data_IF_354959917424
#
_entry.id   IF_354959917424
#
_cell.length_a   1.000
_cell.length_b   1.000
_cell.length_c   1.000
_cell.angle_alpha   90.00
_cell.angle_beta   90.00
_cell.angle_gamma   90.00
#
_symmetry.space_group_name_H-M   'P 1'
#
loop_
_entity.id
_entity.type
_entity.pdbx_description
1 polymer ?
#
# COMPACT_ATOMS: atom_id res chain seq x y z
N UNK A 1 -32.08 -25.88 -4.05
CA UNK A 1 -30.75 -25.54 -4.90
C UNK A 1 -30.85 -26.99 -6.06
N UNK A 2 -30.81 -26.76 -7.15
CA UNK A 2 -30.58 -27.76 -8.49
C UNK A 2 -29.37 -28.37 -8.56
N UNK A 3 -29.22 -29.81 -8.33
CA UNK A 3 -27.78 -30.97 -8.87
C UNK A 3 -26.93 -30.11 -9.42
N UNK A 4 -27.14 -29.26 -10.25
CA UNK A 4 -26.57 -28.86 -11.25
C UNK A 4 -25.44 -27.55 -10.41
N UNK A 5 -26.14 -26.58 -9.86
CA UNK A 5 -25.30 -26.21 -8.59
C UNK A 5 -23.98 -26.19 -7.66
N UNK A 6 -24.79 -27.09 -7.04
CA UNK A 6 -23.58 -27.82 -6.53
C UNK A 6 -22.87 -28.97 -6.86
N UNK A 7 -22.62 -29.43 -8.18
CA UNK A 7 -21.65 -29.66 -9.15
C UNK A 7 -20.67 -28.80 -9.46
N UNK A 8 -21.15 -27.43 -9.97
CA UNK A 8 -20.25 -26.93 -10.64
C UNK A 8 -19.82 -26.19 -9.27
N UNK A 9 -20.08 -25.40 -8.37
CA UNK A 9 -19.68 -25.61 -6.79
C UNK A 9 -18.45 -26.08 -6.76
N UNK A 10 -18.39 -28.17 -6.42
CA UNK A 10 -17.98 -28.50 -5.88
C UNK A 10 -16.63 -28.65 -7.22
N UNK A 11 -16.78 -28.33 -8.27
CA UNK A 11 -15.75 -28.16 -9.57
C UNK A 11 -14.78 -27.05 -9.29
N UNK A 12 -15.93 -25.93 -8.81
CA UNK A 12 -14.77 -24.34 -8.10
C UNK A 12 -13.69 -24.66 -7.70
N UNK A 13 -14.39 -25.35 -6.05
CA UNK A 13 -13.52 -25.73 -5.30
C UNK A 13 -12.12 -26.50 -5.27
N UNK A 14 -12.30 -27.74 -5.88
CA UNK A 14 -11.43 -27.99 -6.25
C UNK A 14 -10.03 -27.81 -7.58
N UNK A 15 -10.86 -26.64 -8.50
CA UNK A 15 -9.87 -26.35 -9.43
C UNK A 15 -9.11 -25.55 -8.80
N UNK A 16 -9.60 -24.48 -7.83
CA UNK A 16 -8.82 -23.49 -6.78
C UNK A 16 -8.07 -24.45 -6.19
N UNK A 17 -8.32 -25.62 -5.41
CA UNK A 17 -7.01 -26.50 -4.52
C UNK A 17 -5.60 -27.36 -5.58
N UNK A 18 -6.34 -26.95 -7.14
CA UNK A 18 -5.46 -27.50 -8.09
C UNK A 18 -4.48 -26.27 -8.82
N UNK A 19 -5.04 -25.30 -8.25
CA UNK A 19 -3.91 -23.87 -9.20
C UNK A 19 -5.02 -23.70 -10.24
N UNK A 20 -5.68 -23.96 -10.70
CA UNK A 20 -6.31 -23.90 -11.78
C UNK A 20 -7.61 -22.78 -12.18
N UNK A 21 -6.93 -21.31 -11.68
CA UNK A 21 -7.78 -20.34 -11.28
C UNK A 21 -8.59 -20.02 -12.70
N UNK A 22 -8.34 -20.04 -13.66
CA UNK A 22 -9.55 -19.39 -14.69
C UNK A 22 -10.40 -20.84 -14.63
N UNK A 23 -10.56 -21.77 -14.37
CA UNK A 23 -12.04 -22.86 -14.70
C UNK A 23 -12.19 -22.42 -13.84
N UNK A 24 -11.56 -22.41 -12.28
CA UNK A 24 -12.56 -21.52 -11.11
C UNK A 24 -13.14 -20.61 -11.13
N UNK A 25 -12.63 -19.81 -12.02
CA UNK A 25 -13.29 -18.32 -12.39
C UNK A 25 -14.68 -18.57 -13.39
N UNK A 26 -14.47 -19.73 -13.80
CA UNK A 26 -15.75 -19.54 -15.29
C UNK A 26 -17.15 -20.24 -14.32
N UNK A 27 -16.73 -21.25 -13.72
CA UNK A 27 -17.53 -22.06 -12.68
C UNK A 27 -18.23 -21.13 -11.76
N UNK A 28 -17.54 -20.43 -10.96
CA UNK A 28 -18.06 -19.52 -10.18
C UNK A 28 -19.19 -18.39 -10.66
N UNK A 29 -18.65 -17.66 -11.97
CA UNK A 29 -19.61 -16.63 -12.65
C UNK A 29 -21.01 -17.43 -12.93
N UNK A 30 -20.69 -18.93 -13.77
CA UNK A 30 -22.07 -19.41 -13.51
C UNK A 30 -22.86 -19.62 -12.08
N UNK A 31 -22.03 -20.06 -11.32
CA UNK A 31 -22.62 -20.02 -9.95
C UNK A 31 -23.18 -18.40 -9.43
N UNK A 32 -22.57 -17.89 -9.88
CA UNK A 32 -23.15 -16.44 -9.10
C UNK A 32 -24.14 -15.45 -10.22
N UNK A 33 -24.30 -16.19 -11.39
CA UNK A 33 -25.83 -15.16 -12.14
C UNK A 33 -26.49 -15.91 -12.07
N UNK A 34 -26.71 -17.18 -11.71
CA UNK A 34 -27.86 -18.03 -10.63
C UNK A 34 -28.52 -17.82 -9.70
N UNK A 35 -27.50 -16.85 -8.71
CA UNK A 35 -27.64 -17.01 -7.15
C UNK A 35 -28.64 -16.42 -6.80
N UNK A 36 -29.33 -15.33 -7.74
CA UNK A 36 -30.61 -14.85 -7.49
C UNK A 36 -32.06 -15.28 -7.06
N UNK A 37 -32.25 -17.00 -7.00
CA UNK A 37 -32.98 -17.64 -7.00
C UNK A 37 -32.66 -18.55 -5.85
N UNK A 38 -33.03 -18.14 -4.36
CA UNK A 38 -33.38 -18.65 -2.77
C UNK A 38 -32.76 -19.59 -2.67
N UNK A 39 -31.44 -19.63 -1.63
CA UNK A 39 -31.19 -20.55 -0.48
C UNK A 39 -29.56 -21.12 -0.45
N UNK A 40 -28.59 -20.77 -0.57
CA UNK A 40 -27.59 -21.14 -0.32
C UNK A 40 -27.54 -21.51 0.80
N UNK A 41 -27.46 -23.06 1.46
CA UNK A 41 -27.04 -23.81 3.11
C UNK A 41 -25.94 -22.83 3.11
N UNK A 42 -26.00 -22.41 4.46
CA UNK A 42 -24.54 -22.01 5.13
C UNK A 42 -23.57 -22.53 4.62
N UNK A 43 -23.23 -24.09 4.82
CA UNK A 43 -22.55 -24.91 4.07
C UNK A 43 -21.59 -25.05 2.99
N UNK A 44 -22.36 -24.23 2.07
CA UNK A 44 -21.72 -23.83 0.59
C UNK A 44 -21.02 -22.06 0.63
N UNK A 45 -21.65 -21.46 1.93
CA UNK A 45 -21.51 -19.83 1.80
C UNK A 45 -19.87 -19.29 2.04
N UNK A 46 -19.23 -20.61 3.02
CA UNK A 46 -17.97 -20.24 2.76
C UNK A 46 -16.93 -20.75 1.52
N UNK A 47 -17.21 -21.93 1.25
CA UNK A 47 -16.44 -22.08 -0.19
C UNK A 47 -16.74 -21.52 -0.81
N UNK A 48 -18.09 -20.64 -0.98
CA UNK A 48 -18.57 -19.57 -1.98
C UNK A 48 -17.51 -18.04 -2.33
N UNK A 49 -17.29 -17.74 -0.92
CA UNK A 49 -15.98 -16.62 -0.80
C UNK A 49 -14.59 -16.66 -0.92
N UNK A 50 -13.87 -18.50 -0.36
CA UNK A 50 -13.10 -19.00 -0.96
C UNK A 50 -12.29 -18.93 -2.73
N UNK A 51 -13.80 -19.09 -3.15
CA UNK A 51 -13.74 -19.30 -4.71
C UNK A 51 -13.58 -17.80 -4.89
N UNK A 52 -14.66 -17.24 -4.40
CA UNK A 52 -15.13 -15.82 -5.31
C UNK A 52 -13.67 -15.20 -4.91
N UNK A 53 -13.41 -14.99 -3.61
CA UNK A 53 -12.35 -14.28 -3.23
C UNK A 53 -10.64 -14.71 -4.03
N UNK A 54 -10.30 -15.90 -4.19
CA UNK A 54 -9.63 -16.58 -4.84
C UNK A 54 -9.60 -16.10 -5.93
N UNK A 55 -10.45 -15.84 -6.90
CA UNK A 55 -11.21 -15.92 -8.10
C UNK A 55 -10.68 -14.40 -8.57
N UNK A 56 -10.88 -13.02 -7.88
CA UNK A 56 -10.33 -11.73 -7.59
C UNK A 56 -9.27 -11.63 -7.98
N UNK A 57 -8.32 -12.13 -6.75
CA UNK A 57 -7.48 -12.08 -6.60
C UNK A 57 -5.99 -12.75 -8.24
N UNK A 58 -6.68 -13.98 -8.81
CA UNK A 58 -6.20 -14.52 -9.42
C UNK A 58 -6.31 -13.45 -10.67
N UNK A 59 -7.28 -12.87 -11.26
CA UNK A 59 -7.80 -11.90 -12.52
C UNK A 59 -7.60 -10.46 -11.86
N UNK A 60 -6.89 -9.97 -11.41
CA UNK A 60 -7.18 -8.33 -10.47
C UNK A 60 -5.58 -8.15 -11.64
N UNK A 61 -5.68 -7.50 -12.59
CA UNK A 61 -4.72 -6.78 -13.23
C UNK A 61 -4.38 -7.38 -14.52
N UNK A 62 -4.94 -8.18 -14.44
CA UNK A 62 -4.41 -9.65 -15.64
C UNK A 62 -4.97 -9.11 -17.19
N UNK A 63 -5.90 -8.52 -17.14
CA UNK A 63 -6.84 -7.39 -18.09
C UNK A 63 -6.51 -6.46 -18.18
N UNK A 64 -5.46 -5.70 -17.47
CA UNK A 64 -4.81 -4.20 -17.87
C UNK A 64 -5.97 -3.38 -17.48
N UNK A 65 -7.13 -3.51 -17.69
CA UNK A 65 -8.44 -2.93 -17.49
C UNK A 65 -8.99 -2.20 -16.33
N UNK A 66 -9.38 -1.35 -15.62
CA UNK A 66 -9.76 -1.30 -14.39
C UNK A 66 -11.32 -1.68 -14.44
N UNK A 67 -11.72 -1.38 -15.19
CA UNK A 67 -13.39 -1.29 -15.58
C UNK A 67 -14.10 -3.65 -15.23
N UNK A 68 -12.72 -4.03 -16.07
CA UNK A 68 -13.25 -5.28 -15.70
C UNK A 68 -12.55 -5.89 -14.37
N UNK A 69 -12.13 -4.89 -13.99
CA UNK A 69 -11.40 -5.76 -12.80
C UNK A 69 -12.74 -4.94 -11.72
N UNK A 70 -13.33 -3.91 -11.69
CA UNK A 70 -14.16 -3.45 -11.48
C UNK A 70 -15.60 -4.13 -11.33
N UNK A 71 -15.83 -4.84 -12.19
CA UNK A 71 -17.35 -5.70 -12.74
C UNK A 71 -16.51 -7.05 -11.81
N UNK A 72 -15.87 -7.54 -11.78
CA UNK A 72 -15.23 -8.47 -10.95
C UNK A 72 -15.48 -8.61 -9.23
N UNK A 73 -14.80 -6.92 -9.11
CA UNK A 73 -15.10 -7.04 -7.74
C UNK A 73 -16.51 -6.54 -7.20
N UNK A 74 -17.28 -5.49 -8.15
CA UNK A 74 -18.96 -5.58 -7.51
C UNK A 74 -19.18 -6.80 -7.65
N UNK A 75 -18.68 -8.00 -8.33
CA UNK A 75 -19.25 -9.39 -8.04
C UNK A 75 -19.24 -10.26 -7.25
N UNK A 76 -17.89 -9.73 -6.51
CA UNK A 76 -17.30 -10.63 -5.19
C UNK A 76 -18.50 -9.59 -3.93
N UNK A 77 -18.23 -8.40 -3.76
CA UNK A 77 -19.56 -7.86 -3.60
C UNK A 77 -21.03 -8.39 -2.88
N UNK A 78 -21.41 -8.37 -4.40
CA UNK A 78 -22.68 -9.16 -4.62
C UNK A 78 -22.63 -10.48 -3.55
N UNK A 79 -21.72 -11.22 -3.67
CA UNK A 79 -21.42 -12.34 -3.10
C UNK A 79 -21.14 -12.49 -1.38
N UNK A 80 -20.59 -10.89 -0.86
CA UNK A 80 -20.30 -11.29 0.34
C UNK A 80 -21.61 -10.38 1.17
N UNK A 81 -22.39 -9.48 0.31
CA UNK A 81 -23.65 -9.03 0.83
C UNK A 81 -24.48 -10.15 0.99
N UNK A 82 -24.53 -11.30 0.10
CA UNK A 82 -25.59 -12.31 0.15
C UNK A 82 -25.52 -13.42 1.23
N UNK A 83 -24.48 -13.42 2.04
CA UNK A 83 -24.01 -14.20 3.42
C UNK A 83 -24.45 -13.02 4.08
N UNK A 84 -24.38 -11.73 4.06
CA UNK A 84 -24.52 -10.62 5.21
C UNK A 84 -26.18 -10.66 5.45
N UNK A 85 -27.20 -10.80 4.21
CA UNK A 85 -28.60 -10.90 4.04
C UNK A 85 -28.81 -12.16 4.73
N UNK A 86 -28.19 -13.34 4.97
CA UNK A 86 -28.74 -14.47 5.71
C UNK A 86 -28.58 -14.73 7.01
N UNK A 87 -28.02 -13.11 7.72
CA UNK A 87 -27.75 -13.81 8.71
C UNK A 87 -28.63 -14.22 9.66
N UNK A 88 -30.03 -13.96 9.69
CA UNK A 88 -31.09 -14.89 10.13
C UNK A 88 -31.54 -16.29 10.29
N UNK A 89 -30.70 -16.84 9.04
CA UNK A 89 -30.74 -18.28 8.85
C UNK A 89 -29.22 -19.42 8.63
N UNK A 90 -28.44 -18.66 8.89
CA UNK A 90 -26.62 -19.48 9.11
C UNK A 90 -26.06 -19.11 10.26
N UNK A 91 -25.77 -19.55 10.65
CA UNK A 91 -24.69 -19.04 11.97
C UNK A 91 -23.91 -19.28 11.66
N UNK A 92 -22.55 -18.39 11.48
CA UNK A 92 -21.18 -18.49 10.82
C UNK A 92 -20.82 -18.90 12.10
N UNK A 93 -19.28 -19.78 11.80
CA UNK A 93 -18.57 -20.26 13.27
C UNK A 93 -17.79 -18.72 13.49
N UNK A 94 -16.75 -18.65 14.32
CA UNK A 94 -15.90 -17.17 14.74
C UNK A 94 -15.21 -17.24 13.77
N UNK A 95 -14.12 -18.56 13.45
CA UNK A 95 -13.11 -19.18 12.34
C UNK A 95 -13.52 -18.41 10.34
N UNK A 96 -14.44 -18.80 10.91
CA UNK A 96 -15.38 -17.99 9.43
C UNK A 96 -15.50 -16.98 9.01
N UNK A 97 -16.31 -16.02 10.25
CA UNK A 97 -15.82 -15.03 10.16
C UNK A 97 -14.80 -13.81 10.21
N UNK A 98 -14.00 -14.87 10.98
CA UNK A 98 -12.40 -13.76 10.90
C UNK A 98 -11.62 -13.90 9.53
N UNK A 99 -11.93 -14.99 8.88
CA UNK A 99 -11.97 -15.67 7.80
C UNK A 99 -12.26 -14.55 6.55
N UNK A 100 -13.53 -14.37 6.35
CA UNK A 100 -14.44 -13.26 5.65
C UNK A 100 -13.78 -11.52 5.96
N UNK A 101 -14.21 -11.56 7.14
CA UNK A 101 -13.80 -10.41 7.73
C UNK A 101 -12.01 -9.80 6.77
N UNK A 102 -11.13 -10.73 7.53
CA UNK A 102 -9.88 -10.85 7.24
C UNK A 102 -9.40 -10.87 5.62
N UNK A 103 -10.15 -12.13 4.51
CA UNK A 103 -10.73 -11.87 3.19
C UNK A 103 -11.20 -10.64 2.10
N UNK A 104 -11.98 -10.11 2.97
CA UNK A 104 -12.61 -8.78 2.81
C UNK A 104 -11.72 -7.70 2.59
N UNK A 105 -11.23 -7.50 4.11
CA UNK A 105 -9.95 -6.47 3.47
C UNK A 105 -8.99 -6.59 2.70
N UNK A 106 -8.24 -7.59 2.97
CA UNK A 106 -6.93 -7.94 1.93
C UNK A 106 -7.72 -7.78 0.45
N UNK A 107 -8.84 -8.49 -0.26
CA UNK A 107 -9.58 -7.90 -1.49
C UNK A 107 -9.34 -6.49 -2.09
N UNK A 108 -9.58 -5.71 -0.46
CA UNK A 108 -10.13 -4.23 -0.82
C UNK A 108 -8.59 -3.76 -0.74
N UNK A 109 -7.71 -3.98 -0.23
CA UNK A 109 -6.04 -3.84 -0.34
C UNK A 109 -5.69 -4.28 -1.54
N UNK A 110 -5.49 -5.05 -2.22
CA UNK A 110 -5.84 -5.56 -3.37
C UNK A 110 -6.36 -4.64 -4.66
N UNK A 111 -6.83 -4.57 -4.82
CA UNK A 111 -8.71 -3.34 -5.38
C UNK A 111 -7.98 -2.20 -5.66
N UNK A 112 -7.27 -1.42 -4.86
CA UNK A 112 -7.13 -0.15 -4.96
C UNK A 112 -7.58 0.67 -6.12
N UNK A 113 -6.99 0.14 -7.40
CA UNK A 113 -7.06 0.55 -8.21
C UNK A 113 -8.46 0.80 -8.78
N UNK A 114 -9.17 0.06 -8.46
CA UNK A 114 -10.91 0.03 -8.60
C UNK A 114 -11.73 1.29 -7.94
N UNK A 115 -12.63 1.36 -8.75
CA UNK A 115 -13.47 2.15 -8.26
C UNK A 115 -13.71 2.79 -6.54
N UNK A 116 -12.89 3.51 -5.88
CA UNK A 116 -12.95 3.30 -4.53
C UNK A 116 -14.54 3.41 -3.71
N UNK A 117 -15.37 3.67 -4.45
CA UNK A 117 -17.37 3.00 -3.80
C UNK A 117 -17.34 1.38 -3.25
N UNK A 118 -16.57 0.71 -4.80
CA UNK A 118 -16.59 -0.31 -4.60
C UNK A 118 -15.50 -0.94 -3.07
N UNK A 119 -14.36 -0.53 -3.42
CA UNK A 119 -13.26 -0.41 -1.69
C UNK A 119 -14.03 -0.48 -1.44
N UNK A 120 -14.40 0.34 -0.78
CA UNK A 120 -15.15 1.27 0.26
C UNK A 120 -16.13 0.43 1.13
N UNK A 121 -17.10 -0.18 0.23
CA UNK A 121 -18.17 -1.22 0.44
C UNK A 121 -17.68 -2.26 0.93
N UNK A 122 -15.91 -2.80 0.66
CA UNK A 122 -15.65 -4.15 0.99
C UNK A 122 -15.21 -3.91 2.44
N UNK A 123 -14.67 -2.64 2.43
CA UNK A 123 -14.30 -2.36 3.81
C UNK A 123 -15.46 -2.56 4.83
N UNK A 124 -16.53 -1.63 4.63
CA UNK A 124 -17.82 -1.89 5.42
C UNK A 124 -18.25 -3.18 5.65
N UNK A 125 -18.14 -4.36 4.53
CA UNK A 125 -18.28 -5.88 4.61
C UNK A 125 -17.21 -6.36 5.55
N UNK A 126 -16.30 -5.75 5.93
CA UNK A 126 -14.80 -6.63 6.57
C UNK A 126 -15.34 -6.18 7.79
N UNK A 127 -15.50 -5.03 8.01
CA UNK A 127 -15.63 -4.20 9.43
C UNK A 127 -17.19 -4.77 9.70
N UNK A 128 -17.85 -5.14 9.48
CA UNK A 128 -19.01 -5.89 9.60
C UNK A 128 -19.32 -7.48 10.14
N UNK A 129 -18.64 -8.34 8.86
CA UNK A 129 -17.94 -9.64 10.15
C UNK A 129 -17.58 -9.35 10.82
N UNK A 130 -16.35 -8.25 10.96
CA UNK A 130 -15.70 -8.13 12.47
C UNK A 130 -16.44 -8.08 13.61
N UNK A 131 -17.34 -7.34 13.24
CA UNK A 131 -18.36 -6.97 14.60
C UNK A 131 -19.36 -8.54 14.53
N UNK A 132 -19.67 -9.16 14.09
CA UNK A 132 -20.50 -10.17 14.46
C UNK A 132 -19.54 -10.99 14.91
N UNK A 133 -18.11 -11.05 14.79
CA UNK A 133 -16.99 -12.00 15.38
C UNK A 133 -16.52 -11.68 17.13
N UNK A 134 -16.68 -10.06 16.82
CA UNK A 134 -16.64 -9.77 17.91
C UNK A 134 -18.00 -9.99 19.31
N UNK A 135 -18.75 -9.94 18.95
CA UNK A 135 -19.63 -10.51 19.54
C UNK A 135 -20.06 -12.01 19.40
N UNK A 136 -18.87 -13.06 19.33
CA UNK A 136 -19.05 -14.31 19.87
C UNK A 136 -17.88 -14.30 20.63
N UNK A 137 -16.66 -13.40 21.15
CA UNK A 137 -15.70 -13.26 21.51
C UNK A 137 -15.84 -13.14 23.03
N UNK A 138 -14.75 -13.41 23.75
CA UNK A 138 -14.78 -12.71 25.41
C UNK A 138 -13.84 -11.31 25.09
N UNK A 139 -13.58 -10.76 25.84
CA UNK A 139 -13.14 -9.32 26.17
C UNK A 139 -11.57 -9.71 25.68
N UNK A 140 -11.10 -10.39 26.28
CA UNK A 140 -9.50 -10.54 26.46
C UNK A 140 -8.86 -11.00 25.37
N UNK A 141 -9.77 -11.15 24.20
CA UNK A 141 -9.19 -11.86 22.70
C UNK A 141 -9.45 -10.37 21.73
N UNK A 142 -10.39 -9.83 22.16
CA UNK A 142 -10.37 -8.50 21.43
C UNK A 142 -9.57 -7.45 21.10
N UNK A 143 -8.03 -7.81 21.22
CA UNK A 143 -7.11 -6.90 20.79
C UNK A 143 -6.54 -6.54 19.61
N UNK A 144 -6.75 -7.76 18.60
CA UNK A 144 -6.11 -8.47 17.02
C UNK A 144 -7.55 -7.38 16.46
N UNK A 145 -8.77 -7.32 17.18
CA UNK A 145 -9.78 -7.45 16.24
C UNK A 145 -9.86 -4.93 16.12
N UNK A 146 -9.23 -4.32 17.20
CA UNK A 146 -9.50 -3.38 17.38
C UNK A 146 -8.11 -2.83 16.16
N UNK A 147 -7.17 -3.25 16.04
CA UNK A 147 -6.47 -2.98 15.18
C UNK A 147 -6.87 -3.17 13.61
N UNK A 148 -7.72 -4.35 12.95
CA UNK A 148 -8.04 -4.42 11.78
C UNK A 148 -9.06 -3.73 11.58
N UNK A 149 -10.39 -2.71 12.73
CA UNK A 149 -11.14 -1.64 12.54
C UNK A 149 -10.30 -0.34 12.42
N UNK A 150 -9.21 -0.34 12.97
CA UNK A 150 -8.20 0.73 12.88
C UNK A 150 -8.12 0.97 11.52
N UNK A 151 -7.14 -0.07 10.79
CA UNK A 151 -7.10 0.23 9.37
C UNK A 151 -8.04 -0.11 8.13
N UNK A 152 -9.24 -0.58 8.50
CA UNK A 152 -10.45 -0.20 7.55
C UNK A 152 -10.97 1.06 7.64
N UNK A 153 -10.90 1.56 8.54
CA UNK A 153 -11.88 3.15 8.56
C UNK A 153 -10.55 3.71 8.53
N UNK A 154 -9.17 3.44 8.64
CA UNK A 154 -7.86 4.65 8.32
C UNK A 154 -7.99 4.82 6.52
N UNK A 155 -8.36 3.36 5.76
CA UNK A 155 -8.04 3.47 4.49
C UNK A 155 -9.20 3.73 3.57
N UNK A 156 -10.47 3.67 4.85
CA UNK A 156 -11.98 4.28 3.90
C UNK A 156 -11.51 5.98 4.16
N UNK A 157 -11.15 5.86 5.18
CA UNK A 157 -11.18 7.55 5.43
C UNK A 157 -10.04 8.23 4.16
N UNK A 158 -8.98 7.58 4.11
CA UNK A 158 -8.22 7.84 3.16
C UNK A 158 -8.50 7.89 1.83
N UNK A 159 -9.66 6.93 0.97
CA UNK A 159 -9.77 6.23 -0.20
C UNK A 159 -11.27 7.36 -0.27
N UNK A 160 -12.14 8.03 0.57
CA UNK A 160 -12.88 8.96 0.43
C UNK A 160 -12.47 10.25 0.42
N UNK A 161 -11.61 10.69 1.15
CA UNK A 161 -10.80 12.32 0.62
C UNK A 161 -9.83 12.04 -0.22
N UNK A 162 -9.37 10.97 -0.81
CA UNK A 162 -8.56 11.36 -1.96
C UNK A 162 -9.42 11.21 -3.20
N UNK A 163 -10.06 10.31 -3.05
CA UNK A 163 -11.26 10.08 -4.73
C UNK A 163 -12.88 10.54 -4.70
N UNK A 164 -13.43 10.52 -3.70
CA UNK A 164 -14.64 11.37 -3.60
C UNK A 164 -14.50 12.77 -3.39
N UNK A 165 -13.93 13.36 -2.55
CA UNK A 165 -13.68 14.95 -2.04
C UNK A 165 -12.66 15.46 -2.54
N UNK A 166 -11.67 14.97 -3.19
CA UNK A 166 -10.51 15.40 -3.55
C UNK A 166 -9.91 16.56 -2.93
N UNK A 167 -10.01 16.29 -1.36
CA UNK A 167 -9.65 17.61 -0.36
C UNK A 167 -7.74 16.35 0.03
N UNK A 168 -7.44 17.02 -1.00
CA UNK A 168 -5.98 16.67 -1.11
C UNK A 168 -4.89 17.13 0.33
N UNK A 169 -5.45 18.66 0.31
CA UNK A 169 -4.87 19.96 1.90
C UNK A 169 -4.83 18.43 3.45
N UNK A 170 -6.30 17.83 3.15
CA UNK A 170 -6.39 16.95 4.11
C UNK A 170 -5.39 15.53 4.27
N UNK A 171 -5.05 14.81 3.29
CA UNK A 171 -3.98 13.67 3.02
C UNK A 171 -3.34 13.80 4.44
N UNK A 172 -1.96 14.65 4.52
CA UNK A 172 -1.18 14.98 5.64
C UNK A 172 -1.73 14.96 7.04
N UNK A 173 -2.58 15.04 7.45
CA UNK A 173 -3.59 15.12 8.60
C UNK A 173 -3.32 13.87 9.00
N UNK A 174 -4.74 13.42 8.28
CA UNK A 174 -4.99 11.72 8.17
C UNK A 174 -3.94 11.06 8.33
N UNK A 175 -2.77 11.17 7.54
CA UNK A 175 -1.37 10.23 7.83
C UNK A 175 -0.62 10.26 8.94
N UNK A 176 -1.13 11.89 9.85
CA UNK A 176 -0.37 12.19 11.09
C UNK A 176 -1.04 11.75 12.53
N UNK A 177 -2.24 11.57 11.69
CA UNK A 177 -3.03 10.67 13.22
C UNK A 177 -3.37 9.52 13.20
N UNK A 178 -2.69 8.71 11.88
CA UNK A 178 -2.23 7.55 11.62
C UNK A 178 -1.67 6.63 12.25
N UNK A 179 -0.65 7.65 12.99
CA UNK A 179 0.61 7.74 13.71
C UNK A 179 0.78 5.96 14.77
N UNK A 180 -0.26 6.08 15.51
CA UNK A 180 -0.07 5.16 16.31
C UNK A 180 -0.31 3.90 15.99
N UNK A 181 -1.13 3.65 14.63
CA UNK A 181 -1.50 2.05 14.28
C UNK A 181 -0.60 1.83 12.95
N UNK A 182 0.20 2.46 13.02
CA UNK A 182 1.36 2.59 11.43
C UNK A 182 2.08 1.04 11.39
N UNK A 183 1.97 0.50 10.47
CA UNK A 183 2.54 -0.52 9.84
C UNK A 183 3.01 -0.77 8.61
N UNK A 184 3.89 -1.64 8.97
CA UNK A 184 4.49 -1.53 6.66
C UNK A 184 3.62 -2.00 5.57
N UNK A 185 1.98 -2.49 6.05
CA UNK A 185 1.39 -2.68 5.56
C UNK A 185 0.70 -1.10 5.12
N UNK A 186 -0.10 -0.56 6.16
CA UNK A 186 -0.66 0.71 6.09
C UNK A 186 0.44 1.49 5.02
N UNK A 187 1.83 1.66 5.66
CA UNK A 187 2.52 2.76 5.06
C UNK A 187 2.38 2.66 3.44
N UNK A 188 2.43 0.96 3.23
CA UNK A 188 2.55 0.46 1.81
C UNK A 188 1.34 1.01 0.77
N UNK A 189 0.06 0.84 1.98
CA UNK A 189 -1.10 1.49 1.27
C UNK A 189 -1.35 2.64 1.16
N UNK A 190 -0.82 3.71 2.04
CA UNK A 190 -0.79 5.30 2.38
C UNK A 190 0.27 5.65 0.66
N UNK A 191 1.24 5.31 0.56
CA UNK A 191 1.98 5.58 -0.32
C UNK A 191 1.63 4.91 -1.99
N UNK A 192 1.09 3.98 -1.54
CA UNK A 192 0.48 3.55 -3.20
C UNK A 192 -0.79 4.04 -3.48
N UNK A 193 -1.83 4.70 -2.67
CA UNK A 193 -2.98 5.44 -3.01
C UNK A 193 -2.68 6.98 -3.18
N UNK A 194 -1.47 7.38 -2.47
CA UNK A 194 -1.35 9.45 -2.89
C UNK A 194 -0.08 8.96 -3.96
N UNK A 195 0.61 8.19 -4.70
CA UNK A 195 0.87 7.74 -5.49
C UNK A 195 0.36 7.73 -6.57
N UNK A 196 -1.31 7.61 -6.57
CA UNK A 196 -1.93 7.16 -7.67
C UNK A 196 -3.03 8.40 -8.00
N UNK A 197 -3.31 9.02 -6.75
CA UNK A 197 -3.95 9.72 -7.01
C UNK A 197 -4.22 11.06 -8.05
N UNK A 198 -5.26 11.52 -8.03
CA UNK A 198 -5.77 12.49 -9.62
C UNK A 198 -4.92 13.90 -9.08
N UNK A 199 -3.97 13.99 -7.76
CA UNK A 199 -3.99 15.16 -7.14
C UNK A 199 -2.70 15.92 -7.92
N UNK A 200 -2.36 16.88 -7.74
CA UNK A 200 -1.06 17.67 -8.44
C UNK A 200 -0.16 17.29 -7.32
N UNK A 201 1.07 17.15 -8.36
CA UNK A 201 2.91 16.68 -7.79
C UNK A 201 3.15 17.27 -6.14
N UNK A 202 2.81 18.74 -6.06
CA UNK A 202 2.99 19.19 -4.96
C UNK A 202 2.60 18.53 -3.90
N UNK A 203 0.89 18.13 -3.82
CA UNK A 203 0.37 17.54 -2.92
C UNK A 203 0.82 16.12 -2.95
N UNK A 204 1.16 15.56 -3.45
CA UNK A 204 1.56 13.69 -3.81
C UNK A 204 2.89 14.18 -2.77
N UNK A 205 3.56 15.10 -3.20
CA UNK A 205 4.78 15.01 -2.26
C UNK A 205 5.24 15.39 -0.84
N UNK A 206 3.99 16.58 -0.62
CA UNK A 206 3.53 16.60 0.84
C UNK A 206 3.14 15.67 1.47
N UNK A 207 2.75 14.89 0.86
CA UNK A 207 2.05 13.56 1.84
C UNK A 207 2.78 12.52 1.62
N UNK A 208 3.85 12.39 1.05
CA UNK A 208 5.13 11.50 0.84
C UNK A 208 5.85 11.67 1.94
N UNK A 209 6.19 13.03 1.97
CA UNK A 209 6.88 13.68 3.12
C UNK A 209 6.49 13.28 4.78
N UNK A 210 5.40 13.34 4.69
CA UNK A 210 4.65 13.15 6.08
C UNK A 210 4.56 11.85 6.22
N UNK A 211 4.54 10.90 5.18
CA UNK A 211 4.89 9.64 5.60
C UNK A 211 6.27 9.00 6.05
N UNK A 212 7.17 9.68 5.40
CA UNK A 212 8.58 9.67 5.58
C UNK A 212 8.85 10.18 7.04
N UNK A 213 8.25 11.52 7.50
CA UNK A 213 8.01 11.67 8.90
C UNK A 213 7.13 11.01 9.76
N UNK A 214 6.54 10.35 9.60
CA UNK A 214 6.16 9.52 10.56
C UNK A 214 6.82 8.28 10.74
N UNK A 215 6.66 7.40 9.53
CA UNK A 215 8.34 6.04 9.67
C UNK A 215 9.57 6.33 10.88
N UNK A 216 9.30 7.93 10.65
CA UNK A 216 11.15 8.49 11.42
C UNK A 216 10.62 8.46 12.75
N UNK A 217 9.67 9.05 13.24
CA UNK A 217 9.13 9.36 14.33
C UNK A 217 8.14 8.31 15.08
N UNK A 218 7.80 7.29 14.28
CA UNK A 218 6.53 6.38 15.02
C UNK A 218 6.99 5.85 16.15
N UNK A 219 6.08 5.64 17.09
CA UNK A 219 6.10 4.63 18.54
C UNK A 219 4.94 3.74 18.09
N UNK A 220 4.41 3.40 17.13
CA UNK A 220 3.49 2.25 17.03
C UNK A 220 3.99 1.31 17.05
N UNK A 221 3.03 0.44 18.48
CA UNK A 221 3.38 -1.10 18.68
C UNK A 221 3.78 -2.21 17.30
N UNK A 222 3.34 -1.33 16.32
CA UNK A 222 2.68 -2.56 15.49
C UNK A 222 4.24 -2.29 14.36
N UNK A 223 4.68 -1.60 14.69
CA UNK A 223 5.90 -1.48 13.55
C UNK A 223 7.60 -1.18 13.68
N UNK A 224 7.97 -1.61 13.95
CA UNK A 224 9.90 -2.45 14.66
C UNK A 224 10.32 -1.27 14.32
N UNK A 225 11.14 -0.75 14.69
CA UNK A 225 11.68 0.47 14.64
C UNK A 225 12.79 -0.03 13.31
N UNK A 226 13.68 -1.17 13.58
CA UNK A 226 14.61 -1.60 12.29
C UNK A 226 13.60 -1.83 11.11
N UNK A 227 12.42 -2.35 10.46
CA UNK A 227 11.78 -2.55 9.66
C UNK A 227 10.98 -1.04 9.29
N UNK A 228 10.53 -0.05 9.95
CA UNK A 228 10.62 1.22 9.44
C UNK A 228 12.05 1.43 8.62
N UNK A 229 13.20 1.43 9.35
CA UNK A 229 14.57 1.96 8.70
C UNK A 229 14.64 1.20 7.37
N UNK A 230 14.41 0.04 7.29
CA UNK A 230 14.70 -0.56 5.96
C UNK A 230 13.37 -0.43 4.72
N UNK A 231 12.51 0.11 5.09
CA UNK A 231 11.36 0.77 4.00
C UNK A 231 11.63 1.95 3.64
N UNK A 232 12.84 3.03 4.72
CA UNK A 232 12.48 4.66 4.46
C UNK A 232 13.53 4.80 3.27
N UNK A 233 14.60 4.45 2.96
CA UNK A 233 15.82 4.35 1.75
C UNK A 233 14.55 4.58 0.18
N UNK A 234 13.75 3.51 -0.03
CA UNK A 234 12.78 3.75 -1.18
C UNK A 234 11.60 4.87 -1.12
N UNK A 235 11.56 5.46 0.15
CA UNK A 235 10.27 6.38 0.55
C UNK A 235 10.77 7.66 -0.19
N UNK A 236 12.24 7.84 0.82
CA UNK A 236 13.14 8.85 -0.06
C UNK A 236 13.54 9.56 -1.04
N UNK A 237 14.11 8.14 -1.86
CA UNK A 237 14.11 7.98 -3.35
C UNK A 237 12.89 8.46 -4.06
N UNK A 238 11.95 7.96 -3.58
CA UNK A 238 10.33 8.63 -4.52
C UNK A 238 10.06 9.97 -4.45
N UNK A 239 10.48 10.51 -2.57
CA UNK A 239 10.38 11.59 -2.75
C UNK A 239 11.08 12.32 -3.54
N UNK A 240 12.18 11.96 -3.57
CA UNK A 240 13.75 13.21 -4.54
C UNK A 240 13.01 12.90 -5.63
N UNK A 241 12.86 12.13 -6.21
CA UNK A 241 12.49 12.04 -7.78
C UNK A 241 11.27 12.75 -7.87
N UNK A 242 10.33 12.95 -7.19
CA UNK A 242 8.80 13.39 -7.90
C UNK A 242 9.24 15.26 -7.40
N UNK A 243 10.32 15.37 -6.36
CA UNK A 243 10.53 16.55 -6.24
C UNK A 243 11.30 17.34 -7.14
N UNK A 244 12.26 16.77 -8.10
CA UNK A 244 12.78 16.73 -8.98
C UNK A 244 12.34 17.21 -10.45
N UNK A 245 11.19 15.79 -10.80
CA UNK A 245 10.30 16.07 -11.45
C UNK A 245 9.27 17.24 -11.44
N UNK A 246 8.93 17.45 -10.25
CA UNK A 246 7.88 18.55 -10.41
C UNK A 246 8.98 20.15 -10.01
N UNK A 247 10.18 20.07 -10.11
CA UNK A 247 10.88 21.41 -10.11
C UNK A 247 11.15 21.75 -8.60
N UNK A 248 10.49 21.41 -7.87
CA UNK A 248 10.31 21.65 -6.53
C UNK A 248 11.86 21.14 -5.65
N UNK A 249 12.98 22.19 -6.11
CA UNK A 249 14.35 22.00 -5.86
C UNK A 249 14.69 22.07 -4.54
N UNK A 250 13.83 22.90 -3.40
CA UNK A 250 13.89 22.98 -2.35
C UNK A 250 13.51 21.62 -1.31
N UNK A 251 12.53 21.12 -2.01
CA UNK A 251 11.99 19.62 -1.19
C UNK A 251 13.13 18.22 -2.10
N UNK A 252 13.53 18.68 -3.08
CA UNK A 252 14.74 17.86 -3.31
C UNK A 252 15.96 17.98 -2.61
N UNK A 253 16.53 18.95 -2.53
CA UNK A 253 17.39 19.18 -1.71
C UNK A 253 16.89 18.50 0.09
N UNK A 254 16.19 18.83 0.44
CA UNK A 254 15.59 18.49 1.94
C UNK A 254 15.59 16.99 1.22
N UNK A 255 14.90 16.28 0.88
CA UNK A 255 15.32 14.47 0.11
C UNK A 255 16.75 14.06 0.82
N UNK A 256 17.49 14.99 0.01
CA UNK A 256 19.25 14.05 0.24
C UNK A 256 19.49 14.39 1.99
N UNK A 257 18.81 16.01 2.59
CA UNK A 257 19.54 15.99 4.01
C UNK A 257 18.65 14.63 4.82
N UNK A 258 17.41 14.26 4.67
CA UNK A 258 17.02 13.28 5.27
C UNK A 258 17.65 11.93 4.82
N UNK A 259 18.29 12.02 3.55
CA UNK A 259 18.99 10.48 3.31
C UNK A 259 20.23 10.64 3.50
N UNK A 260 21.09 11.72 3.78
CA UNK A 260 22.28 12.04 4.55
C UNK A 260 21.78 11.23 6.55
N UNK A 261 20.90 12.49 6.92
CA UNK A 261 20.91 11.62 8.71
C UNK A 261 20.58 10.33 8.42
N UNK A 262 19.41 9.71 7.76
CA UNK A 262 19.47 7.91 7.71
C UNK A 262 20.94 7.07 7.52
N UNK A 263 21.54 7.51 6.64
CA UNK A 263 22.60 6.98 6.02
C UNK A 263 24.02 7.42 7.46
N UNK A 264 23.62 8.07 7.98
CA UNK A 264 24.88 8.61 9.64
C UNK A 264 23.96 7.86 10.18
N UNK A 265 23.02 7.28 10.87
CA UNK A 265 22.31 7.09 11.51
C UNK A 265 22.57 5.42 11.37
N UNK A 266 22.54 4.58 10.25
CA UNK A 266 22.60 3.63 10.00
C UNK A 266 24.10 3.28 9.33
N UNK A 267 24.94 4.08 9.73
CA UNK A 267 26.10 4.26 9.66
C UNK A 267 27.20 3.03 10.76
N UNK A 268 27.82 1.94 10.16
CA UNK A 268 28.45 0.86 10.62
C UNK A 268 27.29 -0.28 11.86
N UNK A 269 26.20 0.04 11.58
CA UNK A 269 24.73 -0.82 11.65
C UNK A 269 24.97 -2.09 10.78
N UNK A 270 24.30 -3.03 11.50
CA UNK A 270 23.54 -4.08 9.88
C UNK A 270 22.33 -3.97 9.22
N UNK A 271 21.93 -2.75 9.24
CA UNK A 271 21.00 -2.37 8.62
C UNK A 271 21.57 -1.27 7.61
N UNK A 272 22.67 -1.22 7.15
CA UNK A 272 23.14 -0.14 6.11
C UNK A 272 22.22 0.95 5.46
N UNK A 273 22.47 1.56 5.13
CA UNK A 273 21.63 2.50 3.95
C UNK A 273 22.12 1.76 2.18
N UNK A 274 21.13 1.59 1.60
CA UNK A 274 21.57 0.82 0.24
C UNK A 274 22.55 1.54 -0.47
N UNK A 275 23.78 0.87 -0.67
CA UNK A 275 24.63 1.17 -1.55
C UNK A 275 24.39 1.69 -3.26
N UNK A 276 23.43 0.99 -3.67
CA UNK A 276 22.57 1.72 -4.82
C UNK A 276 21.91 3.12 -4.82
N UNK A 277 21.44 3.00 -3.53
CA UNK A 277 20.75 4.11 -3.32
C UNK A 277 21.27 5.12 -3.23
N UNK A 278 22.24 5.06 -2.44
CA UNK A 278 23.69 6.15 -2.26
C UNK A 278 23.77 6.63 -3.35
N UNK A 279 25.00 5.81 -4.10
CA UNK A 279 25.17 5.85 -5.66
C UNK A 279 24.46 6.81 -6.57
N UNK A 280 22.87 6.25 -6.70
CA UNK A 280 21.93 6.94 -7.43
C UNK A 280 22.09 8.06 -7.04
N UNK A 281 21.57 8.70 -5.75
CA UNK A 281 21.20 9.87 -5.10
C UNK A 281 21.83 11.02 -5.08
N UNK A 282 23.33 10.59 -5.14
CA UNK A 282 24.74 11.25 -4.89
C UNK A 282 24.76 11.66 -6.28
N UNK A 283 25.36 10.49 -7.15
CA UNK A 283 25.25 11.26 -8.71
C UNK A 283 24.22 12.34 -9.14
N UNK A 284 22.87 12.11 -8.84
CA UNK A 284 21.88 12.60 -9.59
C UNK A 284 21.90 14.03 -8.72
N UNK A 285 22.16 13.86 -7.53
CA UNK A 285 22.44 15.84 -6.54
C UNK A 285 23.34 16.15 -7.55
N UNK A 286 25.12 15.52 -8.01
CA UNK A 286 26.28 15.92 -8.41
C UNK A 286 25.74 16.88 -9.87
N UNK A 287 25.06 16.01 -10.33
CA UNK A 287 24.65 16.52 -11.93
C UNK A 287 23.42 17.36 -11.55
N UNK A 288 22.94 17.58 -10.80
CA UNK A 288 22.16 18.85 -10.61
C UNK A 288 23.14 20.00 -10.48
N UNK A 289 23.81 20.23 -9.40
CA UNK A 289 25.22 20.92 -9.39
C UNK A 289 25.80 21.73 -10.40
N UNK A 290 26.08 20.09 -11.26
CA UNK A 290 26.78 20.57 -12.16
C UNK A 290 26.02 21.60 -13.57
N UNK A 291 24.30 21.71 -13.66
CA UNK A 291 23.34 22.18 -14.07
C UNK A 291 23.41 23.66 -13.23
N UNK A 292 23.29 23.70 -11.96
CA UNK A 292 23.72 24.76 -11.11
C UNK A 292 24.41 25.95 -11.56
N UNK A 293 25.67 25.15 -11.52
CA UNK A 293 27.49 25.48 -12.38
C UNK A 293 27.10 26.04 -13.86
N UNK A 294 26.41 25.68 -14.58
CA UNK A 294 26.02 26.52 -15.99
C UNK A 294 25.34 27.15 -16.05
N UNK A 295 24.39 27.43 -15.06
CA UNK A 295 23.45 28.61 -14.79
C UNK A 295 24.07 29.74 -14.07
N UNK A 296 25.13 29.58 -13.69
CA UNK A 296 26.30 30.78 -13.05
C UNK A 296 25.59 30.36 -11.96
N UNK A 297 24.97 29.42 -11.11
CA UNK A 297 24.77 29.72 -9.59
C UNK A 297 25.67 29.08 -8.62
N UNK A 298 26.59 29.65 -8.12
CA UNK A 298 28.09 29.31 -7.97
C UNK A 298 27.56 29.09 -6.43
N UNK A 299 26.79 29.46 -4.81
CA UNK A 299 26.43 28.96 -4.55
C UNK A 299 25.77 27.55 -4.04
N UNK A 300 24.77 27.73 -5.12
CA UNK A 300 23.89 26.13 -4.65
C UNK A 300 24.52 25.33 -5.75
N UNK A 301 24.79 25.43 -6.66
CA UNK A 301 26.37 24.63 -6.86
C UNK A 301 26.84 23.69 -6.42
N UNK A 302 27.89 24.34 -5.19
CA UNK A 302 28.61 24.26 -4.44
C UNK A 302 28.07 23.21 -3.22
N UNK A 303 26.74 24.04 -2.76
CA UNK A 303 25.70 22.98 -1.99
C UNK A 303 25.37 21.73 -2.23
N UNK A 304 24.66 21.81 -3.61
CA UNK A 304 24.64 20.83 -3.79
C UNK A 304 25.83 19.56 -3.97
N UNK A 305 26.65 19.77 -4.53
CA UNK A 305 28.06 19.19 -5.06
C UNK A 305 28.34 17.93 -3.51
N UNK A 306 28.59 19.43 -2.76
CA UNK A 306 29.23 18.84 -1.05
C UNK A 306 27.81 18.16 -0.44
N UNK A 307 26.76 18.03 -0.95
CA UNK A 307 25.60 17.19 -0.05
C UNK A 307 25.84 15.59 -0.76
N UNK A 308 26.36 15.91 -2.15
CA UNK A 308 26.43 14.57 -2.93
C UNK A 308 27.72 13.57 -2.56
N UNK A 309 29.05 14.70 -2.76
CA UNK A 309 29.57 14.01 -1.64
C UNK A 309 29.75 13.36 -0.92
N UNK A 310 29.02 14.04 0.12
CA UNK A 310 28.98 13.71 1.88
C UNK A 310 28.10 12.49 1.71
N UNK A 311 27.36 12.45 1.18
CA UNK A 311 26.37 11.40 0.83
C UNK A 311 26.93 9.64 0.27
N UNK A 312 28.01 9.87 -0.75
CA UNK A 312 28.42 8.77 -1.50
C UNK A 312 29.75 8.54 -0.43
N UNK A 313 30.25 9.25 0.66
CA UNK A 313 31.49 8.75 1.85
C UNK A 313 30.37 8.07 3.11
N UNK A 314 29.30 8.36 2.82
CA UNK A 314 28.68 7.54 3.51
C UNK A 314 28.19 6.28 3.42
N UNK A 315 28.84 5.64 2.30
CA UNK A 315 28.33 4.57 1.78
C UNK A 315 29.75 3.51 1.86
N UNK A 316 29.55 2.09 1.24
CA UNK A 316 30.60 1.11 1.36
C UNK A 316 31.85 1.50 0.39
N UNK A 317 32.60 1.04 0.09
CA UNK A 317 33.82 0.63 -0.83
C UNK A 317 33.36 1.79 -1.96
N UNK A 318 32.30 1.09 -2.77
CA UNK A 318 31.97 1.61 -4.35
C UNK A 318 31.41 3.07 -4.62
N UNK A 319 30.68 3.39 -3.34
CA UNK A 319 30.29 4.77 -3.34
C UNK A 319 31.32 5.57 -2.37
N UNK A 320 32.83 5.38 -1.98
CA UNK A 320 33.40 6.10 -1.62
C UNK A 320 34.33 6.45 -2.33
N UNK A 321 34.62 5.41 -3.49
CA UNK A 321 34.80 5.71 -4.54
C UNK A 321 34.42 6.80 -6.12
N UNK A 322 33.42 6.85 -5.35
CA UNK A 322 32.47 7.57 -6.25
C UNK A 322 32.75 8.85 -5.51
N UNK A 323 32.66 9.16 -3.90
CA UNK A 323 32.63 10.35 -3.16
C UNK A 323 34.29 10.67 -4.10
N UNK A 324 35.13 10.18 -3.84
CA UNK A 324 36.60 10.67 -4.33
C UNK A 324 36.37 10.93 -6.24
N UNK A 325 35.86 10.70 -6.64
CA UNK A 325 35.41 10.82 -8.01
C UNK A 325 34.58 12.12 -8.35
N UNK A 326 33.82 12.43 -7.26
CA UNK A 326 33.12 13.32 -7.52
C UNK A 326 33.66 15.10 -6.92
N UNK A 327 34.77 14.67 -6.00
CA UNK A 327 35.74 15.70 -5.34
C UNK A 327 36.76 16.28 -6.02
N UNK A 328 36.99 14.88 -7.20
CA UNK A 328 37.93 15.26 -8.38
C UNK A 328 36.93 16.30 -9.67
N UNK A 329 36.30 16.09 -9.82
CA UNK A 329 35.19 16.85 -10.51
C UNK A 329 34.65 18.14 -10.09
N UNK A 330 34.44 18.18 -8.75
CA UNK A 330 34.14 19.77 -8.40
C UNK A 330 35.27 20.83 -8.51
N UNK A 331 36.47 20.28 -8.43
CA UNK A 331 37.76 21.30 -8.52
C UNK A 331 37.99 21.31 -10.19
N UNK A 332 37.01 20.55 -11.04
CA UNK A 332 37.28 21.02 -12.34
C UNK A 332 35.86 22.28 -12.61
N UNK A 333 35.42 22.24 -12.00
CA UNK A 333 34.22 23.47 -11.92
C UNK A 333 34.19 24.60 -10.54
N UNK A 334 35.30 24.89 -10.66
CA UNK A 334 35.50 25.88 -9.51
C UNK A 334 36.55 26.49 -10.47
#
# INVERSE_FOLDING_TARGET
>A
MTRALLSRFSLSAEALRSGQTLLAAGCLQHVIDNLNDGFLEAKYIASLFIAAGCLFSAQLGKTGKVKEDDELLAQVIRVFEAAHRNEQNTVFSTVELEWISRRSYNIAVQARSCDYRLVVQLLDLSMHFTDLQRKTMTCEKQSGLWQHYLHCDSIKIFSIITEARKEWDNVPSIIGESKSIMDDELCSIFLDCVLRCAASVTYIIKAVEKIIFVLRTTASPYLEAAAARAVLPRYIHTFFQLSLDAQEYYLAESAIDQALDLACDLCGTVLRYPSDEIQWMATVAFNRAVDLYILSESDDCRRWAEKAIKLADLGEKDCAMLGDLLRERLQKLS
#
